data_IF_172220084928
#
_entry.id   IF_172220084928
#
_cell.length_a   1.000
_cell.length_b   1.000
_cell.length_c   1.000
_cell.angle_alpha   90.00
_cell.angle_beta   90.00
_cell.angle_gamma   90.00
#
_symmetry.space_group_name_H-M   'P 1'
#
loop_
_entity.id
_entity.type
_entity.pdbx_description
1 polymer ?
#
# COMPACT_ATOMS: atom_id res chain seq x y z
N UNK A 1 -7.00 -5.21 33.32
CA UNK A 1 -7.49 -5.01 31.64
C UNK A 1 -8.05 -6.00 30.84
N UNK A 2 -8.69 -6.13 30.68
CA UNK A 2 -9.56 -7.48 29.98
C UNK A 2 -8.96 -7.32 28.61
N UNK A 3 -8.38 -8.79 28.55
CA UNK A 3 -7.93 -9.34 27.08
C UNK A 3 -8.83 -8.49 25.56
N UNK A 4 -8.49 -7.97 24.37
CA UNK A 4 -9.00 -7.76 23.71
C UNK A 4 -8.88 -8.72 22.51
N UNK A 5 -9.80 -9.85 21.73
CA UNK A 5 -9.99 -10.94 20.79
C UNK A 5 -9.66 -10.23 19.59
N UNK A 6 -8.36 -9.46 19.05
CA UNK A 6 -8.46 -8.55 17.95
C UNK A 6 -8.32 -9.25 16.19
N UNK A 7 -8.03 -10.98 16.78
CA UNK A 7 -8.58 -11.81 16.00
C UNK A 7 -9.89 -12.14 15.67
N UNK A 8 -10.75 -12.17 17.03
CA UNK A 8 -11.92 -11.88 16.30
C UNK A 8 -12.73 -11.13 15.94
N UNK A 9 -12.08 -9.98 16.20
CA UNK A 9 -12.76 -8.67 15.63
C UNK A 9 -12.20 -8.79 14.18
N UNK A 10 -11.40 -9.28 13.94
CA UNK A 10 -11.33 -9.26 12.26
C UNK A 10 -11.70 -10.14 11.61
N UNK A 11 -12.24 -11.37 12.41
CA UNK A 11 -12.91 -12.84 11.95
C UNK A 11 -14.40 -11.88 11.74
N UNK A 12 -14.67 -11.05 12.28
CA UNK A 12 -16.40 -10.65 12.22
C UNK A 12 -16.42 -9.63 10.55
N UNK A 13 -15.12 -9.19 10.18
CA UNK A 13 -14.92 -8.89 8.77
C UNK A 13 -14.08 -9.80 7.31
N UNK A 14 -14.47 -10.81 7.64
CA UNK A 14 -13.62 -12.08 6.99
C UNK A 14 -14.35 -11.68 5.45
N UNK A 15 -15.64 -11.70 4.98
CA UNK A 15 -16.14 -11.75 4.04
C UNK A 15 -15.77 -10.45 3.30
N UNK A 16 -15.90 -9.56 3.79
CA UNK A 16 -15.30 -8.17 3.74
C UNK A 16 -14.40 -8.03 3.08
N UNK A 17 -13.09 -8.98 3.87
CA UNK A 17 -11.57 -8.48 3.76
C UNK A 17 -11.47 -9.31 2.92
N UNK A 18 -11.99 -10.73 2.02
CA UNK A 18 -11.48 -11.54 0.88
C UNK A 18 -12.11 -10.77 -0.05
N UNK A 19 -13.12 -9.82 -0.20
CA UNK A 19 -14.11 -9.37 -1.07
C UNK A 19 -13.44 -8.30 -1.82
N UNK A 20 -12.35 -7.62 -0.98
CA UNK A 20 -11.41 -6.71 -0.88
C UNK A 20 -10.31 -7.36 -1.79
N UNK A 21 -9.38 -8.61 -1.36
CA UNK A 21 -8.54 -9.45 -1.73
C UNK A 21 -9.18 -9.56 -3.78
N UNK A 22 -10.40 -9.90 -3.72
CA UNK A 22 -10.81 -10.57 -4.97
C UNK A 22 -10.98 -9.40 -5.89
N UNK A 23 -11.50 -8.20 -5.51
CA UNK A 23 -11.59 -7.19 -6.15
C UNK A 23 -10.19 -6.26 -6.98
N UNK A 24 -9.39 -6.33 -6.05
CA UNK A 24 -7.93 -5.91 -6.36
C UNK A 24 -7.31 -6.84 -7.31
N UNK A 25 -7.42 -8.04 -6.64
CA UNK A 25 -7.20 -9.07 -8.15
C UNK A 25 -7.58 -9.12 -9.26
N UNK A 26 -9.09 -8.69 -9.06
CA UNK A 26 -9.03 -8.71 -10.51
C UNK A 26 -9.35 -7.14 -11.04
N UNK A 27 -8.88 -5.89 -10.76
CA UNK A 27 -8.27 -5.10 -11.07
C UNK A 27 -7.26 -4.38 -10.89
N UNK A 28 -6.17 -5.17 -11.37
CA UNK A 28 -4.57 -4.63 -11.37
C UNK A 28 -4.37 -3.45 -12.00
N UNK A 29 -3.83 -2.61 -11.16
CA UNK A 29 -2.97 -1.12 -11.37
C UNK A 29 -1.95 -1.07 -11.38
N UNK A 30 -0.62 -0.88 -12.63
CA UNK A 30 0.66 -0.73 -12.20
C UNK A 30 0.86 0.95 -11.80
N UNK A 31 2.04 0.64 -11.26
CA UNK A 31 2.05 1.86 -10.52
C UNK A 31 2.22 3.55 -10.49
N UNK A 32 1.88 4.23 -10.24
CA UNK A 32 1.15 5.50 -9.88
C UNK A 32 -0.04 5.52 -10.93
N UNK A 33 -1.17 4.57 -11.38
CA UNK A 33 -2.15 4.21 -11.85
C UNK A 33 -3.16 3.86 -11.09
N UNK A 34 -3.11 3.47 -9.74
CA UNK A 34 -4.10 2.82 -8.91
C UNK A 34 -5.31 3.60 -8.59
N UNK A 35 -5.46 4.36 -9.78
CA UNK A 35 -6.98 5.46 -9.16
C UNK A 35 -8.10 4.54 -8.54
N UNK A 36 -8.55 3.43 -9.35
CA UNK A 36 -9.81 2.66 -8.88
C UNK A 36 -9.45 1.97 -7.35
N UNK A 37 -8.24 1.08 -7.67
CA UNK A 37 -7.53 0.41 -5.83
C UNK A 37 -7.90 1.77 -4.84
N UNK A 38 -7.19 3.00 -5.38
CA UNK A 38 -7.36 3.96 -4.24
C UNK A 38 -9.10 4.59 -3.72
N UNK A 39 -9.45 4.71 -5.18
CA UNK A 39 -11.69 5.14 -5.00
C UNK A 39 -12.00 3.99 -4.37
N UNK A 40 -11.47 2.74 -4.20
CA UNK A 40 -12.28 1.36 -4.07
C UNK A 40 -11.85 1.41 -2.44
N UNK A 41 -10.86 1.23 -2.19
CA UNK A 41 -10.61 1.10 -0.50
C UNK A 41 -10.67 2.65 -0.09
N UNK A 42 -10.55 3.67 -0.59
CA UNK A 42 -11.07 4.86 0.20
C UNK A 42 -12.38 5.07 0.09
N UNK A 43 -13.36 4.46 -0.56
CA UNK A 43 -14.61 4.49 -0.61
C UNK A 43 -15.59 3.37 0.68
N UNK A 44 -14.22 2.31 1.29
CA UNK A 44 -14.89 0.88 2.22
C UNK A 44 -14.24 2.08 3.46
N UNK A 45 -13.65 2.87 3.51
CA UNK A 45 -12.72 3.38 4.42
C UNK A 45 -13.61 4.55 4.94
N UNK A 46 -14.20 5.03 4.03
CA UNK A 46 -15.07 6.32 3.91
C UNK A 46 -16.49 5.92 4.66
N UNK A 47 -17.22 5.02 4.38
CA UNK A 47 -18.17 4.05 4.76
C UNK A 47 -18.11 3.42 6.20
N UNK A 48 -17.01 3.58 6.37
CA UNK A 48 -16.74 2.58 7.70
C UNK A 48 -16.24 3.89 9.08
N UNK A 49 -16.72 5.29 8.15
CA UNK A 49 -16.79 6.70 8.87
C UNK A 49 -15.02 7.20 9.21
N UNK A 50 -14.02 6.83 8.56
CA UNK A 50 -12.58 7.33 8.65
C UNK A 50 -12.70 8.71 7.90
N UNK A 51 -12.00 9.76 8.14
CA UNK A 51 -11.34 10.70 7.40
C UNK A 51 -10.45 10.36 6.15
N UNK A 52 -10.35 10.68 5.48
CA UNK A 52 -8.78 10.22 5.17
C UNK A 52 -8.41 11.58 4.11
N UNK A 53 -7.15 11.55 4.38
CA UNK A 53 -6.13 12.67 3.34
C UNK A 53 -5.53 11.87 2.39
N UNK A 54 -6.10 12.18 1.01
CA UNK A 54 -5.22 11.87 -0.42
C UNK A 54 -4.21 12.54 -0.83
N UNK A 55 -3.89 11.88 -1.09
CA UNK A 55 -2.19 12.15 -2.37
C UNK A 55 -2.42 13.28 -3.14
N UNK A 56 -3.77 13.27 -3.64
CA UNK A 56 -4.10 14.64 -4.70
C UNK A 56 -3.71 14.50 -6.13
N UNK A 57 -2.54 14.33 -6.71
CA UNK A 57 -2.09 14.13 -8.17
C UNK A 57 -1.60 12.84 -7.78
N UNK A 58 -0.98 12.24 -7.05
CA UNK A 58 -1.54 10.49 -7.07
C UNK A 58 -1.95 9.78 -6.54
N UNK A 59 -2.12 8.58 -6.99
CA UNK A 59 -2.87 7.46 -6.13
C UNK A 59 -2.81 7.41 -4.42
N UNK A 60 -3.46 7.41 -3.70
CA UNK A 60 -3.13 6.86 -2.57
C UNK A 60 -4.32 7.72 -1.44
N UNK A 61 -3.97 7.13 -0.11
CA UNK A 61 -4.35 8.16 0.72
C UNK A 61 -3.93 7.66 2.25
N UNK A 62 -4.33 8.28 3.31
CA UNK A 62 -3.59 7.67 4.22
C UNK A 62 -4.92 8.43 5.87
N UNK A 63 -5.08 7.56 7.04
CA UNK A 63 -6.16 8.43 7.85
C UNK A 63 -5.23 7.93 9.00
N UNK A 64 -5.58 8.97 9.85
CA UNK A 64 -5.14 8.84 11.41
C UNK A 64 -5.80 8.32 12.45
N UNK A 65 -5.48 7.38 13.27
CA UNK A 65 -6.59 6.88 14.60
C UNK A 65 -6.22 6.80 15.73
N UNK A 66 -6.87 8.11 16.50
CA UNK A 66 -6.14 8.25 17.69
C UNK A 66 -7.18 7.53 19.09
N UNK A 67 -6.27 6.95 19.90
CA UNK A 67 -6.57 6.58 21.08
C UNK A 67 -6.46 7.19 22.53
N UNK A 68 -6.97 8.31 22.31
CA UNK A 68 -7.06 9.27 23.26
C UNK A 68 -5.64 9.12 24.07
N UNK A 69 -5.22 8.38 24.15
CA UNK A 69 -4.06 8.29 25.01
C UNK A 69 -2.42 8.26 24.88
N UNK A 70 -1.82 9.10 25.17
CA UNK A 70 -0.10 9.49 24.55
C UNK A 70 0.30 8.10 24.58
N UNK A 71 1.11 8.09 23.18
CA UNK A 71 2.44 6.60 22.88
C UNK A 71 2.70 7.18 21.92
N UNK A 72 3.45 6.42 20.91
CA UNK A 72 3.95 6.34 20.00
C UNK A 72 2.87 5.90 18.68
N UNK A 73 3.45 6.89 17.39
CA UNK A 73 2.51 6.75 16.03
C UNK A 73 2.69 5.84 15.28
N UNK A 74 2.17 4.63 15.27
CA UNK A 74 2.58 3.33 14.51
C UNK A 74 2.02 3.40 13.12
N UNK A 75 3.13 3.15 11.96
CA UNK A 75 2.48 3.50 10.38
C UNK A 75 2.09 2.20 9.78
N UNK A 76 1.08 1.93 9.66
CA UNK A 76 0.75 0.51 8.80
C UNK A 76 0.51 0.86 7.19
N UNK A 77 1.08 -0.03 6.36
CA UNK A 77 1.00 0.70 5.05
C UNK A 77 0.74 -1.18 4.25
N UNK A 78 -0.18 -0.41 3.31
CA UNK A 78 -0.54 -1.29 1.96
C UNK A 78 -0.01 -0.72 0.89
N UNK A 79 0.39 -1.81 -0.20
CA UNK A 79 0.75 -1.26 -1.39
C UNK A 79 -0.38 -1.36 -2.74
N UNK A 80 -0.66 -1.07 -2.98
CA UNK A 80 -1.60 -0.99 -4.41
C UNK A 80 -1.23 -1.35 -5.30
N UNK A 81 0.19 -1.68 -6.11
CA UNK A 81 0.46 -1.73 -6.92
C UNK A 81 0.38 -3.19 -7.50
N UNK A 82 -0.08 -3.43 -8.88
CA UNK A 82 0.50 -4.59 -9.67
C UNK A 82 1.62 -4.66 -10.34
N UNK A 83 2.50 -5.98 -10.76
CA UNK A 83 3.57 -6.03 -11.47
C UNK A 83 3.15 -6.40 -13.18
N UNK A 84 3.89 -5.96 -14.13
CA UNK A 84 3.39 -6.13 -15.48
C UNK A 84 3.95 -7.95 -15.59
N UNK A 85 2.80 -8.40 -16.16
CA UNK A 85 2.88 -9.76 -15.98
C UNK A 85 2.21 -10.25 -17.47
N UNK A 86 2.38 -10.46 -19.13
CA UNK A 86 1.40 -10.21 -19.51
C UNK A 86 1.17 -11.86 -20.22
N UNK A 87 1.79 -12.67 -19.39
CA UNK A 87 2.00 -14.22 -19.75
C UNK A 87 0.79 -14.56 -18.65
N UNK A 88 0.91 -14.15 -17.24
CA UNK A 88 0.20 -14.54 -16.40
C UNK A 88 -1.29 -15.10 -16.38
N UNK A 89 -1.61 -16.09 -16.30
CA UNK A 89 -3.12 -17.16 -16.90
C UNK A 89 -4.34 -16.06 -16.05
N UNK A 90 -4.18 -15.38 -15.16
CA UNK A 90 -5.73 -14.60 -14.45
C UNK A 90 -4.94 -12.88 -14.95
N UNK A 91 -3.99 -12.52 -15.53
CA UNK A 91 -3.60 -11.30 -15.77
C UNK A 91 -4.99 -10.40 -16.65
N UNK A 92 -5.36 -9.12 -16.12
CA UNK A 92 -5.87 -8.41 -16.40
C UNK A 92 -5.38 -6.90 -17.10
N UNK A 93 -5.46 -6.86 -18.67
CA UNK A 93 -4.53 -5.73 -19.16
C UNK A 93 -3.09 -5.57 -19.38
N UNK A 94 -2.87 -6.87 -18.75
CA UNK A 94 -0.93 -7.00 -18.89
C UNK A 94 -0.70 -6.77 -17.82
N UNK A 95 -1.46 -6.81 -16.75
CA UNK A 95 -1.27 -6.94 -15.14
C UNK A 95 -1.38 -7.65 -14.60
N UNK A 96 -1.18 -8.24 -13.27
CA UNK A 96 -1.48 -9.11 -12.00
C UNK A 96 -0.53 -8.57 -10.38
N UNK A 97 -1.60 -8.91 -9.97
CA UNK A 97 -0.79 -9.16 -8.15
C UNK A 97 -0.18 -10.33 -7.84
N UNK A 98 1.15 -10.08 -8.77
CA UNK A 98 2.10 -11.99 -8.89
C UNK A 98 3.10 -11.40 -7.14
N UNK A 99 3.07 -10.14 -6.65
CA UNK A 99 3.36 -9.67 -5.00
C UNK A 99 2.61 -9.65 -4.42
N UNK A 100 1.31 -9.85 -4.07
CA UNK A 100 0.52 -10.04 -3.24
C UNK A 100 0.21 -8.86 -2.87
N UNK A 101 0.59 -7.76 -3.37
CA UNK A 101 -0.54 -6.58 -3.01
C UNK A 101 -1.50 -6.56 -2.53
N UNK A 102 -2.55 -7.12 -3.06
CA UNK A 102 -3.89 -7.23 -3.37
C UNK A 102 -4.27 -7.91 -1.92
N UNK A 103 -3.71 -8.61 -1.16
CA UNK A 103 -3.29 -8.92 0.00
C UNK A 103 -3.04 -8.36 1.21
N UNK A 104 -2.23 -7.32 0.61
CA UNK A 104 -1.86 -5.88 1.51
C UNK A 104 -3.02 -5.08 1.73
N UNK A 105 -3.73 -4.96 0.78
CA UNK A 105 -5.07 -4.18 0.72
C UNK A 105 -6.40 -4.36 1.43
N UNK A 106 -6.17 -6.08 1.42
CA UNK A 106 -7.52 -6.83 2.11
C UNK A 106 -7.01 -6.75 3.96
N UNK A 107 -5.58 -6.68 4.20
CA UNK A 107 -5.17 -6.48 5.44
C UNK A 107 -5.46 -5.01 6.01
N UNK A 108 -5.03 -4.20 5.22
CA UNK A 108 -5.47 -2.72 5.25
C UNK A 108 -6.55 -2.31 5.94
N UNK A 109 -7.76 -3.04 5.00
CA UNK A 109 -9.17 -3.03 4.98
C UNK A 109 -9.16 -3.87 6.90
N UNK A 110 -9.08 -4.86 6.57
CA UNK A 110 -9.50 -5.71 7.68
C UNK A 110 -9.08 -5.01 8.97
N UNK A 111 -8.00 -4.23 9.23
CA UNK A 111 -7.47 -3.47 10.43
C UNK A 111 -8.25 -2.43 10.13
N UNK A 112 -8.77 -1.71 9.29
CA UNK A 112 -9.69 -0.37 9.56
C UNK A 112 -10.89 -0.60 10.29
N UNK A 113 -11.74 -1.69 9.78
CA UNK A 113 -12.95 -2.57 10.20
C UNK A 113 -12.69 -2.91 11.40
N UNK A 114 -11.43 -3.76 12.26
CA UNK A 114 -11.61 -4.09 13.24
C UNK A 114 -11.28 -3.02 14.30
N UNK A 115 -10.38 -2.35 13.88
CA UNK A 115 -10.57 -1.14 14.78
C UNK A 115 -11.48 -0.23 15.05
N UNK A 116 -12.90 0.04 14.62
CA UNK A 116 -14.10 0.42 14.21
C UNK A 116 -14.79 -0.24 15.41
N UNK A 117 -14.16 -1.45 15.55
CA UNK A 117 -15.46 -2.31 16.59
C UNK A 117 -15.57 -1.34 17.91
N UNK A 118 -16.48 -1.64 18.65
CA UNK A 118 -16.15 -0.86 20.03
C UNK A 118 -15.21 -1.55 21.09
N UNK A 119 -14.87 -0.64 21.55
CA UNK A 119 -13.73 -1.35 22.68
C UNK A 119 -12.04 -1.77 22.03
N UNK A 120 -12.09 -1.65 20.82
CA UNK A 120 -11.12 -2.15 19.62
C UNK A 120 -9.99 -1.30 20.30
N UNK A 121 -9.97 0.01 20.81
CA UNK A 121 -8.88 1.20 20.97
C UNK A 121 -8.49 0.99 22.45
N UNK A 122 -9.29 -0.05 23.30
CA UNK A 122 -9.64 0.70 24.75
C UNK A 122 -8.01 0.07 25.34
N UNK A 123 -7.78 -0.53 24.75
CA UNK A 123 -6.31 -1.72 25.21
C UNK A 123 -4.98 -0.63 24.64
N UNK A 124 -5.21 -0.07 23.63
CA UNK A 124 -3.55 0.70 23.02
C UNK A 124 -3.38 2.36 23.50
N UNK A 125 -2.15 2.57 23.51
CA UNK A 125 -1.70 3.70 23.41
C UNK A 125 -1.39 4.77 22.55
N UNK A 126 -1.10 6.01 22.01
CA UNK A 126 -0.96 6.36 20.96
C UNK A 126 -1.70 6.80 19.81
N UNK A 127 -1.31 6.45 18.38
CA UNK A 127 -2.29 6.41 17.29
C UNK A 127 -1.48 5.91 16.45
N UNK A 128 -2.66 5.35 15.31
CA UNK A 128 -2.16 4.67 14.30
C UNK A 128 -2.49 5.53 12.43
N UNK A 129 -1.45 4.97 11.94
CA UNK A 129 -2.02 5.59 10.22
C UNK A 129 -1.89 4.31 9.50
N UNK A 130 -3.03 4.78 9.00
CA UNK A 130 -2.90 3.73 8.14
C UNK A 130 -3.22 4.10 6.43
N UNK A 131 -2.03 3.85 5.81
CA UNK A 131 -1.72 4.33 4.81
C UNK A 131 -2.25 3.53 2.88
N UNK A 132 -2.86 3.32 2.49
CA UNK A 132 -2.67 2.92 0.80
C UNK A 132 -1.45 3.74 0.13
N UNK A 133 -0.34 2.66 0.13
CA UNK A 133 0.79 3.67 -0.64
C UNK A 133 0.73 2.96 -2.39
N UNK A 134 1.21 4.28 -3.34
CA UNK A 134 1.42 3.53 -4.97
C UNK A 134 2.68 3.10 -4.76
N UNK A 135 2.68 2.23 -5.87
CA UNK A 135 4.17 2.58 -6.62
C UNK A 135 5.20 1.68 -6.29
N UNK A 136 4.75 0.74 -5.93
CA UNK A 136 6.28 0.05 -4.93
C UNK A 136 6.92 -0.82 -5.79
N UNK A 137 6.54 -1.09 -6.85
CA UNK A 137 7.19 -2.33 -8.19
C UNK A 137 7.91 -1.21 -8.81
N UNK A 138 8.56 -1.08 -9.10
CA UNK A 138 10.05 -0.45 -9.93
C UNK A 138 9.86 -0.80 -11.42
N UNK A 139 9.30 -0.88 -11.95
CA UNK A 139 8.75 -0.52 -13.45
C UNK A 139 8.09 0.05 -13.93
N UNK A 140 7.87 0.43 -15.29
CA UNK A 140 8.02 1.05 -16.08
C UNK A 140 8.46 2.79 -16.03
N UNK A 141 9.73 2.36 -16.13
CA UNK A 141 10.75 3.63 -15.48
C UNK A 141 10.34 4.75 -16.70
N UNK A 142 10.22 4.57 -17.75
CA UNK A 142 9.85 5.74 -18.91
C UNK A 142 8.68 6.67 -18.67
N UNK A 143 7.89 6.19 -17.95
CA UNK A 143 6.72 6.58 -17.59
C UNK A 143 6.70 7.32 -15.96
N UNK A 144 7.46 7.11 -15.07
CA UNK A 144 7.60 7.13 -14.23
C UNK A 144 8.52 8.57 -14.33
N UNK A 145 9.78 8.55 -15.19
CA UNK A 145 10.54 9.57 -15.19
C UNK A 145 9.93 10.55 -16.11
N UNK A 146 8.38 10.39 -16.87
CA UNK A 146 8.16 11.27 -17.14
C UNK A 146 6.81 11.67 -16.32
N UNK A 147 6.47 11.42 -15.19
CA UNK A 147 5.94 12.02 -14.31
C UNK A 147 6.76 12.75 -13.28
N UNK A 148 8.17 12.48 -13.26
CA UNK A 148 8.65 13.12 -12.87
C UNK A 148 9.39 14.74 -13.78
N UNK A 149 9.83 14.51 -14.47
CA UNK A 149 10.27 15.81 -15.53
C UNK A 149 8.94 16.36 -15.50
N UNK A 150 7.77 16.12 -15.27
CA UNK A 150 6.37 17.07 -15.31
C UNK A 150 6.37 17.64 -14.11
N UNK A 151 6.70 17.76 -13.18
CA UNK A 151 6.79 17.71 -11.77
C UNK A 151 5.75 16.92 -10.60
N UNK A 152 5.03 15.88 -11.18
CA UNK A 152 3.91 15.25 -10.53
C UNK A 152 4.92 14.27 -9.53
N UNK A 153 5.72 13.68 -9.94
CA UNK A 153 6.56 13.01 -8.59
C UNK A 153 8.02 13.63 -8.53
N UNK A 154 9.02 13.52 -7.68
CA UNK A 154 10.21 13.48 -7.25
C UNK A 154 10.66 12.26 -7.10
N UNK A 155 9.89 10.99 -7.02
CA UNK A 155 10.89 9.68 -6.80
C UNK A 155 10.10 8.79 -7.11
N UNK A 156 10.60 8.12 -7.67
CA UNK A 156 10.06 6.61 -8.58
C UNK A 156 8.83 5.59 -7.88
N UNK A 157 9.73 5.64 -6.66
CA UNK A 157 8.83 4.99 -5.96
C UNK A 157 8.13 5.66 -5.04
N UNK A 158 6.52 4.69 -5.00
CA UNK A 158 5.73 5.74 -3.75
C UNK A 158 6.03 5.66 -2.56
N UNK A 159 6.50 5.05 -2.26
CA UNK A 159 7.11 4.83 -0.29
C UNK A 159 8.06 5.83 -0.43
N UNK A 160 8.72 6.08 -1.07
CA UNK A 160 10.17 7.42 -1.31
C UNK A 160 9.12 8.68 -1.86
N UNK A 161 8.09 8.54 -2.39
CA UNK A 161 7.73 9.94 -2.98
C UNK A 161 6.56 9.98 -1.55
N UNK A 162 5.92 9.54 -0.71
CA UNK A 162 5.54 9.30 0.29
C UNK A 162 6.19 10.30 1.32
N UNK A 163 7.43 9.36 1.46
CA UNK A 163 8.61 10.23 2.90
C UNK A 163 8.40 11.65 2.34
N UNK A 164 8.81 12.17 0.86
CA UNK A 164 9.38 13.52 0.47
C UNK A 164 8.07 14.49 0.35
N UNK A 165 6.96 13.67 0.89
CA UNK A 165 6.01 14.54 0.90
C UNK A 165 5.58 14.85 2.31
N UNK A 166 5.80 14.27 2.87
CA UNK A 166 5.63 14.35 4.70
C UNK A 166 4.54 13.06 5.22
N UNK A 167 4.20 12.62 4.33
CA UNK A 167 2.79 11.74 4.76
C UNK A 167 3.61 10.37 5.68
N UNK A 168 4.68 10.55 6.07
CA UNK A 168 5.52 9.81 7.53
C UNK A 168 5.80 10.41 8.52
N UNK A 169 5.37 11.74 8.45
CA UNK A 169 6.04 12.28 9.40
C UNK A 169 5.29 12.16 10.98
N UNK A 170 5.92 12.45 11.79
CA UNK A 170 5.52 12.25 13.25
C UNK A 170 4.97 10.80 12.84
N UNK A 171 5.30 9.82 12.73
CA UNK A 171 5.35 8.13 12.97
C UNK A 171 6.84 7.92 13.78
N UNK A 172 6.42 6.78 14.24
CA UNK A 172 7.45 6.57 15.04
C UNK A 172 8.14 5.22 15.00
N UNK A 173 7.37 4.27 14.31
CA UNK A 173 7.61 3.02 14.04
C UNK A 173 6.57 2.52 12.55
N UNK A 174 6.92 1.73 11.51
CA UNK A 174 6.20 1.43 10.14
C UNK A 174 6.28 0.10 10.64
N UNK A 175 5.25 -0.64 9.48
CA UNK A 175 5.18 -1.96 9.23
C UNK A 175 4.28 -2.39 8.46
N UNK A 176 4.36 -3.47 7.65
CA UNK A 176 3.59 -3.63 6.87
C UNK A 176 3.45 -5.47 6.79
N UNK A 177 3.13 -6.13 6.01
CA UNK A 177 2.84 -7.56 5.79
C UNK A 177 3.03 -8.04 4.35
N UNK A 178 3.57 -8.51 4.10
CA UNK A 178 4.10 -9.06 2.65
C UNK A 178 3.66 -10.56 2.94
N UNK A 179 3.00 -11.18 1.32
CA UNK A 179 3.06 -12.41 0.88
C UNK A 179 4.62 -13.27 1.31
N UNK A 180 4.22 -14.62 1.31
CA UNK A 180 5.77 -15.03 1.26
C UNK A 180 5.84 -16.50 0.43
N UNK A 181 6.86 -17.09 -0.13
CA UNK A 181 6.74 -18.55 -0.38
C UNK A 181 7.06 -19.03 0.76
N UNK A 182 7.19 -19.03 1.93
CA UNK A 182 7.37 -19.61 3.18
C UNK A 182 6.25 -19.94 4.07
N UNK A 183 5.96 -21.28 4.44
CA UNK A 183 4.76 -21.47 5.26
C UNK A 183 4.76 -21.01 6.70
N UNK A 184 3.76 -20.59 6.99
CA UNK A 184 3.90 -19.86 8.41
C UNK A 184 3.60 -18.17 8.60
N UNK A 185 3.53 -17.37 10.04
CA UNK A 185 3.81 -16.17 9.61
C UNK A 185 4.79 -15.88 10.48
N UNK A 186 5.72 -15.03 9.87
CA UNK A 186 6.85 -14.90 10.05
C UNK A 186 7.16 -13.12 10.13
N UNK A 187 7.95 -12.38 11.57
CA UNK A 187 8.21 -11.06 11.93
C UNK A 187 9.79 -10.86 11.84
N UNK A 188 10.40 -10.32 10.91
CA UNK A 188 11.37 -9.67 10.32
C UNK A 188 11.55 -8.55 10.39
N UNK A 189 12.65 -8.09 11.14
CA UNK A 189 13.24 -6.72 11.73
C UNK A 189 14.63 -6.21 10.90
N UNK A 190 15.29 -7.31 10.29
CA UNK A 190 16.38 -7.26 9.90
C UNK A 190 16.48 -6.54 8.07
N UNK A 191 17.45 -6.67 7.33
CA UNK A 191 17.85 -5.89 6.66
C UNK A 191 16.65 -6.12 4.94
N UNK A 192 16.06 -4.95 4.64
CA UNK A 192 15.60 -5.07 2.93
C UNK A 192 16.57 -4.75 2.13
N UNK A 193 16.14 -5.68 0.72
CA UNK A 193 17.42 -5.33 -0.22
C UNK A 193 16.96 -3.62 -0.96
N UNK A 194 17.60 -3.26 -0.76
CA UNK A 194 17.59 -1.76 -1.87
C UNK A 194 17.93 -1.75 -3.42
N UNK A 195 17.30 -1.19 -4.54
CA UNK A 195 17.49 -1.06 -5.81
C UNK A 195 18.00 -0.04 -5.85
N UNK A 196 18.67 0.41 -7.07
CA UNK A 196 19.37 1.55 -7.76
C UNK A 196 19.02 1.07 -9.22
N UNK A 197 17.77 2.07 -9.62
CA UNK A 197 17.22 2.08 -11.15
C UNK A 197 18.03 2.63 -12.12
N UNK A 198 18.63 2.51 -13.29
CA UNK A 198 19.16 3.57 -13.97
C UNK A 198 19.06 3.25 -15.88
N UNK A 199 18.82 4.01 -16.51
CA UNK A 199 18.48 3.70 -18.10
C UNK A 199 19.83 4.86 -18.42
N UNK A 200 20.57 3.39 -19.46
CA UNK A 200 21.86 4.02 -20.02
C UNK A 200 21.33 4.00 -21.69
N UNK A 201 21.57 5.35 -21.64
CA UNK A 201 21.21 5.49 -23.57
C UNK A 201 22.98 5.60 -24.52
N UNK A 202 22.90 4.74 -25.47
CA UNK A 202 24.05 4.59 -26.27
C UNK A 202 23.37 5.38 -27.41
N UNK A 203 24.42 6.29 -27.60
CA UNK A 203 23.54 7.00 -29.13
C UNK A 203 24.93 6.84 -30.16
N UNK A 204 23.99 6.20 -31.15
CA UNK A 204 25.04 5.20 -32.19
C UNK A 204 24.86 6.16 -33.39
N UNK A 205 26.03 6.19 -34.29
CA UNK A 205 25.57 6.51 -35.78
C UNK A 205 25.23 5.69 -36.87
N UNK A 206 24.10 5.82 -37.17
CA UNK A 206 24.31 4.28 -38.40
C UNK A 206 24.83 4.86 -39.37
N UNK A 207 26.02 3.26 -39.65
CA UNK A 207 27.25 3.38 -40.56
C UNK A 207 26.56 1.53 -40.91
N UNK A 208 27.20 2.42 -42.83
CA UNK A 208 27.38 0.94 -43.07
C UNK A 208 29.12 0.33 -43.25
N UNK A 209 28.62 -1.08 -43.06
CA UNK A 209 30.02 -1.67 -42.17
C UNK A 209 30.32 -2.46 -43.63
#
# INVERSE_FOLDING_TARGET
MSYINYTGLVEKHKDEILEVERYVWKHPESGFREWNTTKYLAGIFEKAGYKLTYAGDIPGFYTDIETGRPGPKLLILGEMDALLCPNHPEQTDGCAHACGHNTQCASLVGIALALKEPGALSGLSGSIRLCAVPAEELIEIEYRDSLRKSGTIHYLGGKVEYLYRGYFDGCDIAFMNHASCREGVWFDINNSNGCLAKTVKYKGVASHA
#
